data_IF_982306520487
#
_entry.id   IF_982306520487
#
_cell.length_a   1.000
_cell.length_b   1.000
_cell.length_c   1.000
_cell.angle_alpha   90.00
_cell.angle_beta   90.00
_cell.angle_gamma   90.00
#
_symmetry.space_group_name_H-M   'P 1'
#
loop_
_entity.id
_entity.type
_entity.pdbx_description
1 polymer ?
#
# COMPACT_ATOMS: atom_id res chain seq x y z
N UNK A 1 -21.73 -62.76 63.25
CA UNK A 1 -21.05 -61.20 63.69
C UNK A 1 -20.50 -60.74 62.40
N UNK A 2 -20.32 -59.72 61.39
CA UNK A 2 -20.18 -59.39 60.11
C UNK A 2 -20.67 -59.06 59.01
N UNK A 3 -21.77 -57.51 59.84
CA UNK A 3 -22.15 -56.75 59.11
C UNK A 3 -22.10 -55.47 59.49
N UNK A 4 -21.37 -55.09 59.38
CA UNK A 4 -20.89 -53.12 59.98
C UNK A 4 -19.70 -52.70 58.55
N UNK A 5 -19.59 -53.53 57.31
CA UNK A 5 -18.79 -53.00 56.47
C UNK A 5 -19.07 -52.25 55.58
N UNK A 6 -20.59 -52.40 55.45
CA UNK A 6 -21.37 -51.64 53.54
C UNK A 6 -21.92 -50.58 54.14
N UNK A 7 -21.89 -50.07 55.82
CA UNK A 7 -22.46 -48.44 55.94
C UNK A 7 -21.33 -47.16 55.89
N UNK A 8 -20.78 -47.56 55.03
CA UNK A 8 -19.57 -46.22 55.19
C UNK A 8 -19.40 -45.88 53.52
N UNK A 9 -20.34 -45.71 52.71
CA UNK A 9 -20.36 -45.70 51.06
C UNK A 9 -21.57 -44.68 50.33
N UNK A 10 -22.77 -44.74 51.61
CA UNK A 10 -23.93 -43.97 51.65
C UNK A 10 -24.29 -42.82 51.95
N UNK A 11 -22.72 -41.64 52.40
CA UNK A 11 -23.48 -40.95 53.72
C UNK A 11 -22.27 -39.55 53.08
N UNK A 12 -21.72 -39.33 52.13
CA UNK A 12 -20.93 -38.68 51.42
C UNK A 12 -21.45 -37.79 50.02
N UNK A 13 -22.84 -38.06 49.98
CA UNK A 13 -23.42 -37.00 48.75
C UNK A 13 -24.90 -35.80 48.99
N UNK A 14 -24.39 -35.32 50.08
CA UNK A 14 -25.63 -34.43 50.44
C UNK A 14 -25.29 -33.47 51.34
N UNK A 15 -23.84 -33.32 50.77
CA UNK A 15 -23.62 -31.92 52.03
C UNK A 15 -22.68 -31.23 50.68
N UNK A 16 -23.13 -30.70 49.55
CA UNK A 16 -22.99 -29.39 49.46
C UNK A 16 -23.83 -29.05 48.00
N UNK A 17 -24.80 -27.84 48.86
CA UNK A 17 -24.58 -26.78 48.27
C UNK A 17 -24.72 -25.67 49.59
N UNK A 18 -24.14 -25.65 50.54
CA UNK A 18 -24.15 -24.73 51.49
C UNK A 18 -23.01 -23.60 51.70
N UNK A 19 -22.11 -23.49 50.77
CA UNK A 19 -21.00 -22.64 50.43
C UNK A 19 -21.35 -21.45 49.49
N UNK A 20 -22.07 -20.93 49.36
CA UNK A 20 -22.77 -19.88 48.70
C UNK A 20 -23.41 -18.33 49.24
N UNK A 21 -23.89 -19.13 50.10
CA UNK A 21 -24.74 -17.90 50.75
C UNK A 21 -23.24 -16.74 51.88
N UNK A 22 -22.55 -16.31 51.03
CA UNK A 22 -22.07 -15.59 52.02
C UNK A 22 -22.69 -14.16 52.78
N UNK A 23 -23.47 -13.69 53.70
CA UNK A 23 -23.67 -12.51 53.87
C UNK A 23 -23.50 -11.25 53.42
N UNK A 24 -24.90 -10.65 52.71
CA UNK A 24 -24.48 -9.49 51.84
C UNK A 24 -24.05 -8.72 52.85
N UNK A 25 -22.79 -8.22 53.54
CA UNK A 25 -22.12 -7.45 53.60
C UNK A 25 -22.15 -6.21 52.91
N UNK A 26 -22.85 -5.11 53.11
CA UNK A 26 -22.91 -4.07 52.42
C UNK A 26 -21.57 -3.09 52.35
N UNK A 27 -20.93 -3.09 51.69
CA UNK A 27 -19.61 -2.18 51.07
C UNK A 27 -19.43 -1.23 52.12
N UNK A 28 -18.40 -1.34 52.68
CA UNK A 28 -17.87 0.05 53.94
C UNK A 28 -17.87 1.27 52.93
N UNK A 29 -18.53 2.12 53.38
CA UNK A 29 -18.81 3.52 52.73
C UNK A 29 -17.27 4.15 52.32
N UNK A 30 -16.19 3.69 53.41
CA UNK A 30 -15.31 4.21 52.73
C UNK A 30 -14.39 3.35 51.77
N UNK A 31 -14.96 1.97 51.31
CA UNK A 31 -14.47 1.20 50.11
C UNK A 31 -14.59 2.09 48.48
N UNK A 32 -13.29 2.25 48.47
CA UNK A 32 -13.60 2.92 47.10
C UNK A 32 -14.38 2.39 45.67
N UNK A 33 -15.42 2.43 45.83
CA UNK A 33 -16.40 1.59 44.43
C UNK A 33 -15.47 2.22 43.38
N UNK A 34 -15.06 1.03 42.76
CA UNK A 34 -14.52 1.46 41.49
C UNK A 34 -15.92 1.94 40.44
N UNK A 35 -15.63 3.25 40.00
CA UNK A 35 -16.93 3.59 39.28
C UNK A 35 -17.25 2.69 38.03
N UNK A 36 -18.53 2.89 37.16
CA UNK A 36 -18.37 2.43 36.25
C UNK A 36 -17.95 2.86 34.78
N UNK A 37 -17.31 3.94 34.77
CA UNK A 37 -16.29 4.35 34.38
C UNK A 37 -14.74 3.45 34.16
N UNK A 38 -14.51 3.38 34.85
CA UNK A 38 -13.50 3.03 35.20
C UNK A 38 -13.44 1.01 34.89
N UNK A 39 -14.40 0.48 35.38
CA UNK A 39 -14.97 -1.02 34.62
C UNK A 39 -15.33 -0.94 32.83
N UNK A 40 -15.60 0.33 32.17
CA UNK A 40 -16.01 0.41 31.22
C UNK A 40 -14.74 0.47 30.12
N UNK A 41 -13.66 1.57 31.04
CA UNK A 41 -12.22 1.40 30.61
C UNK A 41 -11.66 0.64 30.48
N UNK A 42 -11.50 -0.15 31.72
CA UNK A 42 -10.73 -1.43 31.48
C UNK A 42 -11.40 -2.16 30.23
N UNK A 43 -12.77 -2.36 30.33
CA UNK A 43 -13.15 -2.92 29.13
C UNK A 43 -12.67 -2.71 27.51
N UNK A 44 -12.90 -1.43 26.97
CA UNK A 44 -12.27 -1.15 26.08
C UNK A 44 -10.95 -1.10 25.87
N UNK A 45 -9.93 -0.74 27.09
CA UNK A 45 -8.50 -1.15 26.76
C UNK A 45 -8.54 -2.69 26.80
N UNK A 46 -8.99 -3.89 27.13
CA UNK A 46 -8.93 -5.52 26.91
C UNK A 46 -9.74 -5.29 25.49
N UNK A 47 -10.34 -4.59 24.97
CA UNK A 47 -10.70 -4.62 23.70
C UNK A 47 -9.83 -4.14 22.58
N UNK A 48 -9.46 -3.14 22.81
CA UNK A 48 -8.21 -2.60 21.95
C UNK A 48 -7.00 -2.98 21.90
N UNK A 49 -6.53 -3.81 22.83
CA UNK A 49 -5.34 -4.63 23.33
C UNK A 49 -5.28 -5.98 22.20
N UNK A 50 -6.53 -6.76 22.49
CA UNK A 50 -7.14 -7.73 22.07
C UNK A 50 -7.15 -7.49 20.21
N UNK A 51 -7.42 -5.93 19.53
CA UNK A 51 -7.41 -5.91 18.33
C UNK A 51 -6.04 -5.70 17.80
N UNK A 52 -5.49 -5.22 18.78
CA UNK A 52 -3.96 -4.91 18.34
C UNK A 52 -3.06 -6.21 17.96
N UNK A 53 -3.01 -7.27 19.08
CA UNK A 53 -2.91 -8.29 18.76
C UNK A 53 -3.05 -9.07 17.63
N UNK A 54 -4.55 -9.16 17.48
CA UNK A 54 -4.96 -9.51 16.26
C UNK A 54 -4.26 -9.18 15.11
N UNK A 55 -3.95 -7.87 14.98
CA UNK A 55 -3.77 -7.15 14.21
C UNK A 55 -1.95 -7.31 13.51
N UNK A 56 -1.40 -6.77 14.90
CA UNK A 56 -0.57 -6.99 14.69
C UNK A 56 1.03 -7.86 13.51
N UNK A 57 0.02 -9.33 13.39
CA UNK A 57 0.85 -10.15 12.37
C UNK A 57 0.41 -9.44 10.70
N UNK A 58 -0.33 -8.58 10.62
CA UNK A 58 -1.16 -7.84 9.45
C UNK A 58 0.00 -6.62 9.24
N UNK A 59 0.38 -6.21 10.35
CA UNK A 59 1.10 -4.88 10.35
C UNK A 59 2.16 -5.60 9.98
N UNK A 60 2.91 -6.67 10.81
CA UNK A 60 4.30 -6.95 10.45
C UNK A 60 4.38 -7.40 9.11
N UNK A 61 3.32 -7.84 8.44
CA UNK A 61 3.58 -8.74 6.78
C UNK A 61 3.54 -7.19 5.81
N UNK A 62 2.60 -6.39 6.26
CA UNK A 62 2.46 -4.98 5.44
C UNK A 62 3.65 -4.06 5.62
N UNK A 63 4.41 -4.20 6.81
CA UNK A 63 5.67 -3.45 6.82
C UNK A 63 6.95 -4.32 6.55
N UNK A 64 6.69 -5.13 5.88
CA UNK A 64 7.79 -6.20 5.55
C UNK A 64 7.48 -6.02 3.80
N UNK A 65 6.15 -6.00 3.12
CA UNK A 65 6.03 -5.84 2.21
C UNK A 65 6.20 -4.53 1.27
N UNK A 66 5.73 -3.39 2.58
CA UNK A 66 6.33 -2.40 1.87
C UNK A 66 8.06 -1.81 1.96
N UNK A 67 8.76 -2.32 3.01
CA UNK A 67 10.31 -2.23 3.12
C UNK A 67 10.52 -3.28 1.78
N UNK A 68 10.17 -4.17 1.54
CA UNK A 68 11.06 -4.91 0.22
C UNK A 68 10.52 -4.16 -1.01
N UNK A 69 9.23 -3.22 -1.20
CA UNK A 69 9.37 -2.54 -2.24
C UNK A 69 10.00 -1.32 -2.20
N UNK A 70 10.07 -0.41 -1.43
CA UNK A 70 10.93 0.52 -1.10
C UNK A 70 12.56 0.58 -1.48
N UNK A 71 12.79 -0.55 -0.89
CA UNK A 71 14.55 -1.17 -1.33
C UNK A 71 14.54 -1.35 -2.82
N UNK A 72 13.59 -1.76 -3.46
CA UNK A 72 13.24 -2.04 -4.87
C UNK A 72 13.37 -0.92 -5.71
N UNK A 73 12.92 -0.11 -5.04
CA UNK A 73 13.14 1.50 -5.46
C UNK A 73 14.23 2.76 -5.29
N UNK A 74 14.47 2.03 -3.93
CA UNK A 74 16.01 2.85 -3.45
C UNK A 74 17.17 3.32 -4.69
N UNK A 75 17.32 2.55 -5.50
CA UNK A 75 18.40 2.64 -6.68
C UNK A 75 17.90 3.74 -7.17
N UNK A 76 16.66 3.49 -8.03
CA UNK A 76 15.90 4.29 -8.45
C UNK A 76 15.88 5.76 -8.01
N UNK A 77 15.41 5.67 -7.03
CA UNK A 77 15.80 7.24 -5.81
C UNK A 77 17.04 7.86 -5.37
N UNK A 78 18.39 6.53 -6.11
CA UNK A 78 19.42 7.01 -6.06
C UNK A 78 19.42 8.46 -7.14
N UNK A 79 19.46 7.54 -8.30
CA UNK A 79 19.73 8.01 -9.71
C UNK A 79 18.77 9.76 -9.77
N UNK A 80 17.92 8.89 -8.96
CA UNK A 80 17.05 10.38 -9.41
C UNK A 80 17.59 11.48 -8.67
N UNK A 81 17.79 10.80 -7.50
CA UNK A 81 18.38 12.17 -6.65
C UNK A 81 19.55 12.95 -7.18
N UNK A 82 20.48 12.02 -7.67
CA UNK A 82 21.33 13.04 -8.58
C UNK A 82 20.92 14.08 -9.65
N UNK A 83 20.28 13.50 -10.48
CA UNK A 83 19.70 14.29 -11.32
C UNK A 83 18.81 15.75 -10.28
N UNK A 84 18.13 15.38 -9.32
CA UNK A 84 17.88 16.72 -8.74
C UNK A 84 18.72 17.54 -8.27
N UNK A 85 19.63 17.14 -7.90
CA UNK A 85 21.44 17.61 -7.55
C UNK A 85 21.87 18.37 -8.68
N UNK A 86 21.77 18.03 -9.96
CA UNK A 86 22.15 19.04 -11.10
C UNK A 86 21.20 20.26 -11.45
N UNK A 87 20.05 20.26 -10.71
CA UNK A 87 19.01 21.44 -11.39
C UNK A 87 19.83 22.73 -10.98
N UNK A 88 20.62 22.64 -9.58
CA UNK A 88 21.52 23.94 -9.05
C UNK A 88 22.38 24.66 -10.43
N UNK A 89 22.54 23.23 -11.49
CA UNK A 89 23.42 23.99 -12.28
C UNK A 89 22.76 24.68 -13.11
N UNK A 90 21.58 24.81 -13.55
CA UNK A 90 20.52 25.59 -14.81
C UNK A 90 19.97 27.15 -14.12
N UNK A 91 20.26 27.97 -14.94
CA UNK A 91 18.84 29.06 -14.81
C UNK A 91 18.24 29.75 -14.96
N UNK A 92 17.71 30.50 -14.32
CA UNK A 92 16.08 30.84 -14.02
C UNK A 92 15.33 30.60 -15.39
N UNK A 93 14.18 30.13 -15.46
CA UNK A 93 13.30 29.65 -16.55
C UNK A 93 13.13 31.49 -17.60
N UNK A 94 12.93 31.38 -18.45
CA UNK A 94 12.68 31.94 -19.65
C UNK A 94 12.04 31.59 -20.27
N UNK A 95 10.86 32.66 -20.89
CA UNK A 95 9.55 31.95 -21.75
C UNK A 95 10.48 33.04 -22.90
N UNK A 96 9.74 31.94 -23.92
CA UNK A 96 10.06 32.42 -25.29
C UNK A 96 8.86 33.28 -26.00
N UNK A 97 8.57 33.40 -27.13
CA UNK A 97 7.29 34.27 -27.73
C UNK A 97 6.73 32.82 -27.97
N UNK A 98 6.47 31.67 -28.30
CA UNK A 98 6.03 30.80 -28.70
C UNK A 98 5.14 29.97 -27.24
N UNK A 99 5.68 30.77 -25.68
CA UNK A 99 5.10 30.60 -25.34
C UNK A 99 5.75 28.98 -24.34
N UNK A 100 6.93 28.73 -24.92
CA UNK A 100 7.59 27.67 -24.36
C UNK A 100 8.18 28.47 -23.46
N UNK A 101 8.62 27.21 -22.45
CA UNK A 101 9.99 27.91 -21.20
C UNK A 101 11.29 27.28 -21.61
N UNK A 102 12.25 28.11 -21.71
CA UNK A 102 13.72 27.27 -21.97
C UNK A 102 14.51 27.66 -20.43
N UNK A 103 14.93 26.17 -20.04
CA UNK A 103 16.03 26.50 -18.87
C UNK A 103 17.53 26.31 -19.31
N UNK A 104 17.89 27.40 -19.44
CA UNK A 104 19.63 26.95 -20.01
C UNK A 104 20.29 26.69 -18.75
N UNK A 105 21.16 25.59 -19.57
CA UNK A 105 22.48 25.54 -18.15
C UNK A 105 23.40 26.58 -18.42
N UNK A 106 23.75 26.79 -16.85
CA UNK A 106 24.73 27.61 -16.56
C UNK A 106 26.70 27.37 -17.56
N UNK A 107 27.18 28.24 -17.61
CA UNK A 107 28.31 28.35 -18.22
C UNK A 107 29.06 27.55 -17.91
N UNK A 108 29.27 27.51 -16.27
CA UNK A 108 30.86 27.45 -15.80
C UNK A 108 30.15 25.80 -15.47
N UNK A 109 28.99 25.29 -15.49
CA UNK A 109 27.76 23.87 -14.87
C UNK A 109 29.36 22.72 -15.83
N UNK A 110 29.95 21.93 -14.52
CA UNK A 110 30.07 20.42 -15.10
C UNK A 110 29.09 20.13 -15.52
N UNK A 111 29.50 19.08 -16.79
CA UNK A 111 28.80 18.29 -17.88
C UNK A 111 27.60 17.36 -17.09
N UNK A 112 26.57 17.72 -17.80
CA UNK A 112 25.23 16.62 -17.14
C UNK A 112 25.05 15.43 -16.66
N UNK A 113 24.56 15.04 -15.31
CA UNK A 113 25.09 13.55 -15.14
C UNK A 113 23.95 12.84 -15.90
N UNK A 114 24.38 11.62 -16.47
CA UNK A 114 23.52 10.68 -17.41
C UNK A 114 22.28 10.09 -16.68
N UNK A 115 21.62 10.04 -17.27
CA UNK A 115 20.13 9.71 -16.94
C UNK A 115 20.44 8.04 -16.55
N UNK A 116 20.44 7.42 -15.46
CA UNK A 116 20.82 5.84 -14.86
C UNK A 116 19.61 5.26 -15.68
N UNK A 117 20.11 4.11 -16.04
CA UNK A 117 19.68 3.14 -16.99
C UNK A 117 18.05 2.82 -16.15
N UNK A 118 17.62 2.45 -14.68
CA UNK A 118 16.43 2.31 -14.48
C UNK A 118 15.60 3.25 -14.34
N UNK A 119 16.14 4.78 -13.86
CA UNK A 119 14.88 5.76 -13.93
C UNK A 119 15.09 6.21 -15.65
N UNK A 120 15.71 5.32 -16.47
CA UNK A 120 15.38 5.73 -18.24
C UNK A 120 14.07 4.52 -18.46
N UNK A 121 14.50 3.16 -17.71
CA UNK A 121 13.26 2.22 -17.43
C UNK A 121 11.94 2.36 -17.39
N UNK A 122 12.05 3.43 -16.67
CA UNK A 122 10.70 3.22 -15.42
C UNK A 122 10.22 4.60 -16.37
N UNK A 123 10.69 5.63 -16.95
CA UNK A 123 10.04 6.79 -17.69
C UNK A 123 9.69 6.61 -19.02
N UNK A 124 10.34 5.00 -19.39
CA UNK A 124 9.83 4.50 -21.06
C UNK A 124 8.55 4.48 -21.03
N UNK A 125 7.70 4.50 -21.85
CA UNK A 125 6.62 4.41 -21.78
C UNK A 125 6.31 2.70 -22.55
N UNK A 126 5.13 2.46 -22.16
CA UNK A 126 4.88 1.04 -22.42
C UNK A 126 4.26 0.62 -24.12
N UNK A 127 5.07 -0.34 -24.38
CA UNK A 127 5.39 0.09 -26.04
C UNK A 127 3.58 0.19 -27.05
N UNK A 128 2.69 -0.28 -26.28
CA UNK A 128 1.32 0.46 -26.98
C UNK A 128 1.16 1.57 -26.84
N UNK A 129 1.61 2.26 -26.12
CA UNK A 129 1.76 3.64 -25.77
C UNK A 129 2.63 4.47 -26.37
N UNK A 130 3.56 4.12 -27.14
CA UNK A 130 5.17 4.35 -27.72
C UNK A 130 4.37 5.21 -28.95
N UNK A 131 4.05 6.02 -29.32
CA UNK A 131 3.38 6.80 -30.71
C UNK A 131 4.69 6.46 -32.03
N UNK A 132 5.84 6.08 -31.32
CA UNK A 132 6.64 5.60 -32.57
C UNK A 132 6.62 4.06 -33.09
N UNK A 133 6.15 3.16 -32.26
CA UNK A 133 6.40 2.35 -32.37
C UNK A 133 4.41 1.73 -33.51
N UNK A 134 3.50 2.40 -32.69
CA UNK A 134 2.25 2.61 -32.52
C UNK A 134 1.49 3.73 -33.30
N UNK A 135 2.07 4.34 -34.51
CA UNK A 135 1.34 5.68 -35.33
C UNK A 135 -0.21 5.34 -35.28
N UNK A 136 -0.74 6.71 -34.60
CA UNK A 136 -2.64 6.92 -34.38
C UNK A 136 -2.64 6.21 -35.65
N UNK A 137 -4.05 5.65 -36.17
CA UNK A 137 -4.30 4.88 -37.44
C UNK A 137 -5.58 5.92 -37.93
N UNK A 138 -4.99 7.09 -37.89
CA UNK A 138 -5.89 8.51 -38.69
C UNK A 138 -6.85 7.92 -39.80
N UNK A 139 -7.66 7.17 -39.66
CA UNK A 139 -8.71 7.21 -40.96
C UNK A 139 -9.27 8.81 -41.04
N UNK A 140 -8.17 9.43 -42.25
CA UNK A 140 -8.13 10.02 -42.97
C UNK A 140 -6.95 10.27 -44.02
N UNK A 141 -6.96 9.32 -44.74
CA UNK A 141 -5.90 9.46 -45.90
C UNK A 141 -7.18 9.63 -46.62
N UNK A 142 -7.30 10.86 -47.55
CA UNK A 142 -8.53 10.89 -48.57
C UNK A 142 -8.28 9.65 -49.48
N UNK A 143 -9.34 9.57 -50.04
CA UNK A 143 -9.67 8.02 -50.97
C UNK A 143 -8.74 8.67 -51.87
N UNK A 144 -8.35 7.76 -52.84
CA UNK A 144 -7.02 7.88 -54.18
C UNK A 144 -8.14 8.06 -54.92
N UNK A 145 -8.38 9.44 -55.64
CA UNK A 145 -8.96 9.60 -56.55
C UNK A 145 -9.13 8.40 -57.61
N UNK A 146 -10.20 8.34 -58.23
CA UNK A 146 -10.26 7.32 -59.35
C UNK A 146 -9.38 7.38 -60.33
N UNK A 147 -8.62 6.50 -60.49
CA UNK A 147 -7.48 6.16 -61.45
C UNK A 147 -8.51 5.67 -62.62
N UNK A 148 -8.58 6.00 -63.29
CA UNK A 148 -9.72 5.28 -64.79
C UNK A 148 -8.99 4.09 -65.24
N UNK A 149 -9.86 3.00 -65.57
CA UNK A 149 -9.59 1.57 -65.46
C UNK A 149 -7.94 1.64 -66.77
N UNK A 150 -7.12 1.20 -67.48
CA UNK A 150 -6.16 1.01 -68.62
C UNK A 150 -6.77 0.55 -69.29
N UNK A 151 -7.29 1.19 -70.53
CA UNK A 151 -7.71 0.63 -71.61
C UNK A 151 -6.79 -0.58 -72.44
N UNK A 152 -7.55 -1.48 -71.95
CA UNK A 152 -6.96 -2.61 -72.92
C UNK A 152 -6.54 -3.04 -74.38
N UNK A 153 -5.19 -2.82 -75.10
CA UNK A 153 -5.00 -2.51 -76.08
C UNK A 153 -4.51 -4.22 -76.48
N UNK A 154 -5.69 -4.86 -76.88
CA UNK A 154 -5.92 -6.29 -77.42
C UNK A 154 -4.35 -6.21 -78.40
N UNK A 155 -3.59 -7.17 -78.30
CA UNK A 155 -1.92 -7.51 -78.81
C UNK A 155 -2.78 -8.86 -80.23
N UNK A 156 -3.25 -7.91 -81.43
CA UNK A 156 -3.36 -8.97 -82.64
C UNK A 156 -2.15 -10.11 -82.48
N UNK A 157 -2.96 -11.35 -82.93
CA UNK A 157 -2.17 -12.54 -83.44
C UNK A 157 -0.73 -12.78 -84.06
#
# INVERSE_FOLDING_TARGET
MKRCAALLLTGGLLLAPAHAQTPYEPPSADAPTPSTGDALERGLESLMDNLMRQAQPHLDRLGRDLGATLNSFQPVLDELGQLMDDVGNYQAPERLENGDILIRRRPDAPPPPPVGPRLRDLLRPAPQDDSRLNPPSDQTAPAPADQPPPAGSEIEL
#
